data_IF_295336886793
#
_entry.id   IF_295336886793
#
_cell.length_a   1.000
_cell.length_b   1.000
_cell.length_c   1.000
_cell.angle_alpha   90.00
_cell.angle_beta   90.00
_cell.angle_gamma   90.00
#
_symmetry.space_group_name_H-M   'P 1'
#
loop_
_entity.id
_entity.type
_entity.pdbx_description
1 polymer ?
#
# COMPACT_ATOMS: atom_id res chain seq x y z
N UNK A 1 0.29 -15.31 -10.45
CA UNK A 1 -0.86 -14.32 -9.70
C UNK A 1 -1.33 -15.23 -8.14
N UNK A 2 -1.15 -16.14 -8.18
CA UNK A 2 -1.23 -16.94 -7.03
C UNK A 2 -0.67 -16.65 -5.81
N UNK A 3 0.69 -17.03 -5.97
CA UNK A 3 1.82 -16.10 -5.33
C UNK A 3 2.13 -14.33 -4.76
N UNK A 4 2.01 -13.66 -5.87
CA UNK A 4 1.83 -12.00 -5.69
C UNK A 4 0.62 -12.29 -4.59
N UNK A 5 -0.29 -12.90 -4.90
CA UNK A 5 -1.67 -12.52 -4.35
C UNK A 5 -1.18 -12.67 -2.67
N UNK A 6 -0.80 -14.08 -2.79
CA UNK A 6 -0.14 -14.47 -1.24
C UNK A 6 1.17 -13.46 -0.63
N UNK A 7 1.94 -13.03 -0.88
CA UNK A 7 2.63 -12.03 -0.83
C UNK A 7 1.92 -10.76 -0.37
N UNK A 8 0.90 -10.28 -0.96
CA UNK A 8 0.26 -9.10 -0.79
C UNK A 8 -0.16 -9.54 0.77
N UNK A 9 -1.35 -10.06 0.81
CA UNK A 9 -1.43 -10.67 2.19
C UNK A 9 -0.61 -10.61 3.37
N UNK A 10 0.95 -11.35 3.27
CA UNK A 10 1.90 -11.16 3.99
C UNK A 10 2.27 -9.45 4.31
N UNK A 11 2.13 -8.82 3.17
CA UNK A 11 2.19 -7.33 3.26
C UNK A 11 1.66 -6.62 3.89
N UNK A 12 0.09 -6.75 3.78
CA UNK A 12 -0.71 -6.46 4.65
C UNK A 12 -0.68 -6.58 6.41
N UNK A 13 -0.61 -8.25 6.45
CA UNK A 13 0.04 -8.46 8.03
C UNK A 13 0.75 -7.58 8.51
N UNK A 14 2.06 -7.01 7.81
CA UNK A 14 3.52 -6.89 8.48
C UNK A 14 3.01 -5.37 8.61
N UNK A 15 2.62 -4.66 7.63
CA UNK A 15 1.80 -3.06 8.26
C UNK A 15 0.65 -3.47 9.86
N UNK A 16 -0.14 -4.25 9.99
CA UNK A 16 -0.80 -4.56 11.08
C UNK A 16 0.19 -4.99 12.38
N UNK A 17 0.99 -5.52 12.25
CA UNK A 17 2.29 -6.05 13.02
C UNK A 17 2.68 -4.71 13.56
N UNK A 18 3.16 -4.26 12.53
CA UNK A 18 4.26 -2.73 12.68
C UNK A 18 2.63 -1.27 14.15
N UNK A 19 1.56 -1.91 12.96
CA UNK A 19 0.79 -0.91 13.96
C UNK A 19 0.58 -1.24 14.95
N UNK A 20 0.12 -2.27 15.33
CA UNK A 20 0.24 -3.14 16.70
C UNK A 20 1.36 -3.20 17.89
N UNK A 21 2.22 -2.97 17.02
CA UNK A 21 3.87 -3.05 18.01
C UNK A 21 4.21 -1.85 18.28
N UNK A 22 3.78 -0.11 17.53
CA UNK A 22 4.11 0.93 18.06
C UNK A 22 3.24 1.53 18.66
N UNK A 23 1.65 1.21 17.82
CA UNK A 23 0.72 2.85 18.63
C UNK A 23 0.15 1.74 19.29
N UNK A 24 -0.15 2.86 20.28
CA UNK A 24 -1.17 2.34 21.36
C UNK A 24 -2.62 1.85 21.26
N UNK A 25 -3.10 0.99 21.96
CA UNK A 25 -4.23 0.15 20.95
C UNK A 25 -5.36 1.40 20.84
N UNK A 26 -5.31 2.41 21.88
CA UNK A 26 -6.91 3.05 21.81
C UNK A 26 -6.46 4.42 20.50
N UNK A 27 -5.24 4.15 20.29
CA UNK A 27 -5.24 5.13 18.66
C UNK A 27 -4.69 4.15 17.65
N UNK A 28 -5.35 3.04 17.37
CA UNK A 28 -4.43 1.77 16.20
C UNK A 28 -6.12 2.36 15.32
N UNK A 29 -7.34 2.53 15.82
CA UNK A 29 -8.52 2.65 14.95
C UNK A 29 -8.38 3.95 14.08
N UNK A 30 -8.10 5.06 14.97
CA UNK A 30 -7.54 6.57 13.97
C UNK A 30 -6.75 6.23 12.69
N UNK A 31 -5.28 5.16 13.17
CA UNK A 31 -4.65 4.81 12.00
C UNK A 31 -5.32 3.86 10.86
N UNK A 32 -6.27 2.78 11.11
CA UNK A 32 -6.96 2.24 10.42
C UNK A 32 -8.33 3.30 9.55
N UNK A 33 -8.57 3.80 10.34
CA UNK A 33 -9.63 4.38 9.45
C UNK A 33 -9.69 6.25 9.18
N UNK A 34 -8.16 6.65 8.91
CA UNK A 34 -7.76 7.72 8.55
C UNK A 34 -8.31 7.91 7.46
N UNK A 35 -8.40 7.19 5.81
CA UNK A 35 -8.72 7.39 4.96
C UNK A 35 -10.06 7.41 4.78
N UNK A 36 -10.92 7.35 5.48
CA UNK A 36 -12.34 7.90 6.04
C UNK A 36 -12.91 9.39 6.27
N UNK A 37 -11.87 9.84 6.74
CA UNK A 37 -12.13 11.13 6.49
C UNK A 37 -11.12 12.04 6.31
N UNK A 38 -9.91 11.67 5.76
CA UNK A 38 -8.76 12.49 4.86
C UNK A 38 -9.17 12.57 3.50
N UNK A 39 -10.09 13.54 3.10
CA UNK A 39 -10.34 13.75 1.48
C UNK A 39 -9.37 13.68 0.38
N UNK A 40 -8.12 13.64 0.61
CA UNK A 40 -6.80 13.32 -0.34
C UNK A 40 -6.70 11.22 -0.35
N UNK A 41 -6.68 11.13 0.71
CA UNK A 41 -6.70 9.70 1.01
C UNK A 41 -7.40 9.62 0.11
N UNK A 42 -8.73 9.10 0.53
CA UNK A 42 -9.70 8.79 0.00
C UNK A 42 -9.74 9.18 -1.40
N UNK A 43 -9.53 10.03 -1.86
CA UNK A 43 -10.02 10.56 -3.54
C UNK A 43 -8.98 9.62 -4.12
N UNK A 44 -7.33 9.42 -3.89
CA UNK A 44 -6.15 8.75 -4.23
C UNK A 44 -6.84 7.36 -4.40
N UNK A 45 -7.31 6.63 -3.22
CA UNK A 45 -8.07 5.48 -3.20
C UNK A 45 -9.45 4.81 -4.43
N UNK A 46 -9.93 5.90 -4.32
CA UNK A 46 -11.13 5.71 -4.87
C UNK A 46 -10.54 5.87 -6.48
N UNK A 47 -9.61 6.47 -7.02
CA UNK A 47 -8.86 6.51 -8.29
C UNK A 47 -8.44 5.69 -9.01
N UNK A 48 -7.41 5.04 -7.64
CA UNK A 48 -6.92 3.68 -8.17
C UNK A 48 -7.93 2.32 -8.33
N UNK A 49 -8.37 2.37 -7.12
CA UNK A 49 -9.81 1.56 -7.65
C UNK A 49 -11.11 1.39 -8.70
N UNK A 50 -11.20 2.94 -8.96
CA UNK A 50 -11.87 3.13 -10.53
C UNK A 50 -11.53 2.64 -11.77
N UNK A 51 -9.99 2.46 -11.65
CA UNK A 51 -9.18 1.76 -12.66
C UNK A 51 -9.40 0.45 -13.00
N UNK A 52 -9.41 -0.14 -11.78
CA UNK A 52 -10.15 -1.88 -11.78
C UNK A 52 -11.21 -1.89 -11.94
N UNK A 53 -11.52 -1.03 -11.67
CA UNK A 53 -13.52 -1.63 -11.30
C UNK A 53 -13.98 -0.77 -12.58
N UNK A 54 -13.30 -0.78 -13.57
CA UNK A 54 -13.74 -0.40 -15.30
C UNK A 54 -13.64 -1.61 -15.68
N UNK A 55 -12.69 -2.23 -15.34
CA UNK A 55 -12.06 -3.67 -16.06
C UNK A 55 -13.25 -5.13 -15.60
N UNK A 56 -13.65 -4.78 -14.13
CA UNK A 56 -14.07 -5.76 -13.60
C UNK A 56 -15.53 -5.46 -14.10
N UNK A 57 -16.14 -4.27 -14.57
CA UNK A 57 -17.67 -3.63 -15.12
C UNK A 57 -17.84 -4.18 -16.67
N UNK A 58 -16.62 -3.64 -17.31
CA UNK A 58 -16.81 -3.80 -18.62
C UNK A 58 -15.37 -4.84 -19.40
N UNK A 59 -15.06 -6.07 -19.20
CA UNK A 59 -14.00 -6.33 -19.84
C UNK A 59 -13.95 -6.55 -21.21
N UNK A 60 -13.26 -5.27 -21.66
CA UNK A 60 -12.67 -4.87 -22.82
C UNK A 60 -10.98 -5.33 -22.97
N UNK A 61 -11.04 -5.69 -24.06
CA UNK A 61 -9.15 -5.84 -24.13
C UNK A 61 -8.38 -4.20 -23.84
N UNK A 62 -9.32 -3.04 -23.60
CA UNK A 62 -8.62 -1.48 -23.86
C UNK A 62 -8.65 -1.60 -22.22
N UNK A 63 -9.91 -1.84 -21.76
CA UNK A 63 -9.85 -2.05 -20.22
C UNK A 63 -9.05 -2.52 -19.20
N UNK A 64 -8.56 -4.16 -20.00
CA UNK A 64 -7.98 -4.76 -19.58
C UNK A 64 -6.28 -4.28 -19.45
N UNK A 65 -6.09 -3.87 -20.19
CA UNK A 65 -4.23 -3.13 -20.41
C UNK A 65 -4.12 -1.69 -19.34
N UNK A 66 -5.67 -1.18 -19.05
CA UNK A 66 -5.60 0.03 -18.23
C UNK A 66 -5.95 -0.42 -16.80
N UNK A 67 -5.95 -1.69 -15.98
CA UNK A 67 -5.49 -2.18 -15.79
C UNK A 67 -4.34 -2.63 -14.96
N UNK A 68 -3.71 -3.06 -16.45
CA UNK A 68 -2.40 -3.78 -16.07
C UNK A 68 -1.41 -2.61 -16.08
N UNK A 69 -1.72 -1.20 -16.47
CA UNK A 69 -0.86 -0.21 -16.19
C UNK A 69 -1.57 0.27 -15.05
N UNK A 70 -2.22 0.74 -14.48
CA UNK A 70 -2.65 0.93 -13.35
C UNK A 70 -1.92 -0.01 -12.10
N UNK A 71 -1.73 -1.20 -12.26
CA UNK A 71 -0.51 -2.18 -11.21
C UNK A 71 0.43 -1.79 -11.46
N UNK A 72 1.22 -1.93 -12.45
CA UNK A 72 2.56 -1.23 -12.60
C UNK A 72 2.85 -0.16 -12.06
N UNK A 73 1.75 1.15 -12.05
CA UNK A 73 2.11 2.13 -11.46
C UNK A 73 2.37 2.08 -10.10
N UNK A 74 1.03 1.65 -9.34
CA UNK A 74 1.07 1.11 -8.28
C UNK A 74 2.08 0.44 -7.45
N UNK A 75 2.62 -0.44 -8.03
CA UNK A 75 3.64 -1.06 -7.56
C UNK A 75 5.25 -0.47 -7.88
N UNK A 76 5.14 -0.10 -9.03
CA UNK A 76 6.30 0.64 -9.90
C UNK A 76 6.98 1.90 -8.79
N UNK A 77 5.63 2.91 -8.95
CA UNK A 77 5.52 3.90 -8.00
C UNK A 77 5.02 4.35 -7.06
N UNK A 78 3.98 4.27 -6.78
CA UNK A 78 3.24 4.64 -5.63
C UNK A 78 4.26 3.80 -4.21
N UNK A 79 4.06 2.69 -4.32
CA UNK A 79 4.86 2.24 -3.34
C UNK A 79 6.49 2.70 -2.88
N UNK A 80 7.30 2.88 -4.17
CA UNK A 80 8.38 3.26 -3.98
C UNK A 80 8.30 4.81 -3.07
N UNK A 81 7.56 5.60 -3.09
CA UNK A 81 7.16 6.67 -2.41
C UNK A 81 7.28 6.76 -1.06
N UNK A 82 6.46 5.33 -0.50
CA UNK A 82 5.84 5.46 0.33
C UNK A 82 7.09 4.39 1.20
N UNK A 83 8.13 3.98 0.94
CA UNK A 83 9.28 3.13 1.19
C UNK A 83 10.24 3.88 1.40
N UNK A 84 10.59 5.07 0.52
CA UNK A 84 11.83 5.70 0.83
C UNK A 84 11.94 6.64 1.95
N UNK A 85 10.80 6.92 2.43
CA UNK A 85 10.14 7.63 3.91
C UNK A 85 10.98 7.17 5.08
N UNK A 86 10.82 5.62 4.84
CA UNK A 86 11.07 4.47 6.27
C UNK A 86 12.58 4.43 6.01
N UNK A 87 12.99 4.61 4.55
CA UNK A 87 14.81 4.31 4.07
C UNK A 87 15.61 5.68 4.66
N UNK A 88 14.84 7.41 4.61
CA UNK A 88 15.44 8.32 5.31
C UNK A 88 15.33 8.16 6.85
N UNK A 89 14.46 7.75 7.72
CA UNK A 89 14.39 7.75 8.71
C UNK A 89 15.32 7.12 9.03
N UNK A 90 16.29 5.66 8.31
CA UNK A 90 16.45 4.38 8.80
C UNK A 90 18.07 5.17 8.50
N UNK A 91 18.41 5.55 7.48
CA UNK A 91 19.76 6.35 7.16
C UNK A 91 20.25 7.65 8.23
N UNK A 92 19.44 7.50 9.09
CA UNK A 92 19.51 8.46 10.55
C UNK A 92 19.53 7.27 11.90
N UNK A 93 19.13 6.62 11.40
CA UNK A 93 19.50 5.56 12.82
C UNK A 93 17.84 5.33 13.33
N UNK A 94 16.66 6.25 12.70
CA UNK A 94 15.50 5.78 13.23
C UNK A 94 14.65 4.88 12.80
N UNK A 95 13.76 4.29 13.56
CA UNK A 95 13.30 3.22 12.85
C UNK A 95 13.81 1.83 12.55
N UNK A 96 14.34 1.73 12.26
CA UNK A 96 15.43 0.83 11.53
C UNK A 96 14.92 -0.71 11.34
N UNK A 97 14.17 -1.35 12.56
CA UNK A 97 13.42 -2.48 12.38
C UNK A 97 11.69 -2.03 10.98
N UNK A 98 11.53 -0.95 11.37
CA UNK A 98 10.40 -1.24 10.43
C UNK A 98 11.25 -0.55 8.16
N UNK A 99 12.10 0.18 9.15
CA UNK A 99 12.88 -0.08 7.18
C UNK A 99 12.89 -1.87 7.11
N UNK A 100 13.65 -2.44 7.55
CA UNK A 100 13.72 -4.00 7.47
C UNK A 100 12.91 -4.65 6.88
N UNK A 101 11.63 -4.65 7.43
CA UNK A 101 10.08 -4.83 6.83
C UNK A 101 10.20 -4.19 5.53
N UNK A 102 10.09 -2.81 5.18
CA UNK A 102 9.73 -2.20 3.97
C UNK A 102 11.11 -2.87 2.61
N UNK A 103 12.11 -3.09 3.35
CA UNK A 103 13.32 -3.97 2.34
C UNK A 103 12.35 -4.95 2.25
N UNK A 104 11.99 -5.95 2.54
CA UNK A 104 11.42 -7.27 2.49
C UNK A 104 10.48 -7.28 1.12
N UNK A 105 9.41 -6.47 1.78
CA UNK A 105 8.30 -5.62 0.29
C UNK A 105 9.14 -5.47 -0.47
N UNK A 106 10.15 -4.63 -0.96
CA UNK A 106 10.29 -3.70 -1.82
C UNK A 106 11.41 -5.02 -2.26
N UNK A 107 11.72 -6.27 -2.22
CA UNK A 107 12.50 -7.08 -3.01
C UNK A 107 12.17 -8.12 -3.84
#
# INVERSE_FOLDING_TARGET
MAEQISQEGMHNQSYQYMIETIIPSERRNYVYDFWRTDKVLRDRCEFIAGLYQEYVDDPTPENYFVSLMADYLLEGMYFYNGFIFFYNLASRMLMPGSADIFKMINR
#
